data_IF_779187009573
#
_entry.id   IF_779187009573
#
_cell.length_a   1.000
_cell.length_b   1.000
_cell.length_c   1.000
_cell.angle_alpha   90.00
_cell.angle_beta   90.00
_cell.angle_gamma   90.00
#
_symmetry.space_group_name_H-M   'P 1'
#
loop_
_entity.id
_entity.type
_entity.pdbx_description
1 polymer ?
#
# COMPACT_ATOMS: atom_id res chain seq x y z
N UNK A 1 26.50 44.74 42.76
CA UNK A 1 25.83 45.97 41.88
C UNK A 1 26.60 45.31 40.79
N UNK A 2 25.81 44.45 39.61
CA UNK A 2 25.93 44.80 38.25
C UNK A 2 25.01 43.69 37.52
N UNK A 3 23.50 44.51 37.63
CA UNK A 3 22.24 44.07 36.15
C UNK A 3 22.54 43.65 35.15
N UNK A 4 22.18 42.37 34.98
CA UNK A 4 22.55 42.31 33.27
C UNK A 4 21.43 42.08 32.73
N UNK A 5 20.53 43.35 31.82
CA UNK A 5 19.53 43.25 31.09
C UNK A 5 19.66 41.99 30.18
N UNK A 6 19.39 40.65 30.14
CA UNK A 6 18.94 40.13 28.43
C UNK A 6 18.23 40.28 27.94
N UNK A 7 17.70 40.89 26.90
CA UNK A 7 16.38 41.75 25.99
C UNK A 7 16.39 40.32 25.59
N UNK A 8 15.21 39.80 25.79
CA UNK A 8 14.22 38.62 24.68
C UNK A 8 14.17 39.11 23.54
N UNK A 9 14.69 38.67 22.61
CA UNK A 9 14.89 38.27 21.74
C UNK A 9 13.92 37.43 21.10
N UNK A 10 12.65 37.92 20.45
CA UNK A 10 11.57 37.27 20.26
C UNK A 10 11.55 36.60 18.80
N UNK A 11 12.23 35.26 18.23
CA UNK A 11 11.97 34.57 17.12
C UNK A 11 10.78 34.43 16.46
N UNK A 12 10.06 35.44 15.77
CA UNK A 12 8.79 34.54 15.20
C UNK A 12 8.94 34.53 14.08
N UNK A 13 8.97 32.59 14.19
CA UNK A 13 8.53 31.94 13.01
C UNK A 13 6.98 31.78 12.20
N UNK A 14 7.72 32.06 11.16
CA UNK A 14 6.65 32.54 10.08
C UNK A 14 6.10 30.84 9.58
N UNK A 15 5.34 30.30 10.28
CA UNK A 15 4.52 29.33 9.75
C UNK A 15 4.07 29.63 8.43
N UNK A 16 4.76 28.97 7.29
CA UNK A 16 4.22 28.93 6.50
C UNK A 16 3.30 27.75 6.09
N UNK A 17 2.08 27.37 5.84
CA UNK A 17 1.19 26.45 5.57
C UNK A 17 2.10 25.41 4.67
N UNK A 18 2.02 24.58 4.96
CA UNK A 18 2.83 22.86 4.60
C UNK A 18 2.12 22.85 2.97
N UNK A 19 2.44 22.52 1.49
CA UNK A 19 1.50 22.37 0.75
C UNK A 19 0.73 21.21 1.49
N UNK A 20 -0.61 21.63 1.04
CA UNK A 20 -1.75 20.26 0.99
C UNK A 20 -1.42 19.73 0.35
N UNK A 21 -0.86 18.11 0.45
CA UNK A 21 -0.87 16.94 -0.48
C UNK A 21 -2.37 16.98 -1.30
N UNK A 22 -2.75 17.39 -2.28
CA UNK A 22 -4.32 16.94 -3.13
C UNK A 22 -4.28 15.97 -2.57
N UNK A 23 -5.73 15.34 -1.83
CA UNK A 23 -5.72 14.24 -1.41
C UNK A 23 -6.47 12.98 -2.55
N UNK A 24 -6.13 12.18 -2.92
CA UNK A 24 -5.81 11.07 -3.78
C UNK A 24 -7.48 10.72 -3.76
N UNK A 25 -7.69 10.31 -5.47
CA UNK A 25 -8.91 9.82 -5.06
C UNK A 25 -8.63 8.42 -4.75
N UNK A 26 -8.21 8.05 -4.10
CA UNK A 26 -7.70 6.15 -3.17
C UNK A 26 -7.43 6.70 -1.92
N UNK A 27 -7.84 8.04 -1.77
CA UNK A 27 -7.15 7.93 -0.26
C UNK A 27 -8.00 7.52 1.08
N UNK A 28 -9.66 7.03 0.78
CA UNK A 28 -10.77 6.47 1.83
C UNK A 28 -10.37 5.46 1.81
N UNK A 29 -10.82 5.32 3.48
CA UNK A 29 -10.85 3.69 4.43
C UNK A 29 -10.71 2.80 3.66
N UNK A 30 -11.66 2.66 2.93
CA UNK A 30 -11.90 1.20 1.77
C UNK A 30 -10.70 1.41 0.61
N UNK A 31 -9.62 1.98 0.08
CA UNK A 31 -8.91 1.82 -0.74
C UNK A 31 -7.81 1.52 0.50
N UNK A 32 -7.56 1.29 1.84
CA UNK A 32 -6.05 0.76 2.76
C UNK A 32 -6.84 -0.44 3.64
N UNK A 33 -7.82 -1.14 3.04
CA UNK A 33 -7.79 -2.60 4.04
C UNK A 33 -6.65 -3.54 3.84
N UNK A 34 -6.35 -3.34 2.38
CA UNK A 34 -5.41 -4.65 2.26
C UNK A 34 -3.83 -3.85 2.53
N UNK A 35 -3.63 -2.61 2.96
CA UNK A 35 -2.09 -2.19 3.33
C UNK A 35 -1.37 -3.05 3.95
N UNK A 36 -1.86 -4.22 5.17
CA UNK A 36 -1.11 -4.78 5.76
C UNK A 36 -0.56 -6.00 4.70
N UNK A 37 -0.76 -6.27 3.59
CA UNK A 37 -0.14 -6.89 2.64
C UNK A 37 1.08 -6.64 1.92
N UNK A 38 0.93 -5.16 1.96
CA UNK A 38 2.20 -3.91 1.58
C UNK A 38 3.99 -4.61 2.42
N UNK A 39 4.55 -4.78 1.30
CA UNK A 39 5.88 -5.28 1.78
C UNK A 39 6.57 -6.06 1.39
N UNK A 40 7.70 -6.92 1.40
CA UNK A 40 8.61 -8.41 1.00
C UNK A 40 8.00 -9.54 2.04
N UNK A 41 7.74 -10.00 1.63
CA UNK A 41 7.24 -11.51 1.83
C UNK A 41 8.00 -12.80 1.76
N UNK A 42 8.48 -13.57 2.58
CA UNK A 42 8.69 -14.94 2.27
C UNK A 42 7.85 -15.91 2.75
N UNK A 43 7.27 -16.58 1.68
CA UNK A 43 6.29 -17.99 1.78
C UNK A 43 7.01 -18.88 1.81
N UNK A 44 6.64 -19.37 2.93
CA UNK A 44 6.87 -21.27 3.61
C UNK A 44 5.91 -21.82 3.46
N UNK A 45 6.05 -23.31 2.90
CA UNK A 45 5.08 -24.10 2.92
C UNK A 45 5.02 -24.74 4.37
N UNK A 46 3.85 -25.30 4.81
CA UNK A 46 3.82 -26.35 6.02
C UNK A 46 4.86 -27.26 7.00
N UNK A 47 6.01 -27.64 5.98
CA UNK A 47 7.11 -28.01 6.44
C UNK A 47 8.29 -26.92 6.40
N UNK A 48 8.18 -25.88 6.44
CA UNK A 48 9.29 -25.03 6.49
C UNK A 48 9.73 -24.54 5.18
N UNK A 49 10.18 -25.45 4.04
CA UNK A 49 10.51 -25.25 3.14
C UNK A 49 9.95 -23.79 1.98
N UNK A 50 10.94 -22.99 1.74
CA UNK A 50 10.70 -22.08 1.03
C UNK A 50 9.97 -21.92 -0.09
N UNK A 51 8.74 -21.72 -0.20
CA UNK A 51 7.55 -21.50 -1.55
C UNK A 51 7.89 -20.53 -2.20
N UNK A 52 8.05 -19.56 -1.82
CA UNK A 52 8.35 -18.43 -3.39
C UNK A 52 8.79 -16.78 -2.30
N UNK A 53 8.95 -15.67 -2.63
CA UNK A 53 9.04 -14.51 -2.37
C UNK A 53 7.37 -13.68 -3.06
N UNK A 54 7.32 -12.74 -2.63
CA UNK A 54 5.92 -12.32 -3.21
C UNK A 54 6.66 -10.71 -2.68
N UNK A 55 6.79 -10.06 -3.39
CA UNK A 55 6.62 -8.58 -2.65
C UNK A 55 5.34 -7.52 -3.21
N UNK A 56 4.93 -7.19 -2.51
CA UNK A 56 3.37 -5.93 -3.05
C UNK A 56 3.60 -4.56 -2.15
N UNK A 57 3.33 -3.77 -3.48
CA UNK A 57 3.34 -2.30 -3.27
C UNK A 57 2.40 -1.62 -4.21
N UNK A 58 2.09 -0.42 -3.14
CA UNK A 58 0.86 0.60 -3.98
C UNK A 58 1.88 1.19 -5.18
N UNK A 59 0.53 1.02 -6.22
CA UNK A 59 0.55 2.20 -7.26
C UNK A 59 -0.39 2.48 -7.91
N UNK A 60 0.18 3.68 -8.88
CA UNK A 60 -1.33 4.46 -9.23
C UNK A 60 -1.52 5.83 -8.39
N UNK A 61 -0.91 6.53 -7.83
CA UNK A 61 -1.57 7.27 -6.71
C UNK A 61 -2.27 6.57 -5.70
N UNK A 62 -1.75 5.39 -5.36
CA UNK A 62 -2.16 4.78 -4.35
C UNK A 62 -3.44 3.97 -4.37
N UNK A 63 -3.96 3.97 -5.49
CA UNK A 63 -5.30 3.20 -6.28
C UNK A 63 -5.27 2.11 -6.43
N UNK A 64 -4.00 1.09 -6.61
CA UNK A 64 -3.67 -0.41 -7.10
C UNK A 64 -2.92 -0.98 -6.44
N UNK A 65 -2.85 -1.81 -5.37
CA UNK A 65 -2.15 -2.55 -4.51
C UNK A 65 -1.62 -3.84 -5.90
N UNK A 66 -0.34 -3.46 -6.27
CA UNK A 66 0.48 -4.59 -6.93
C UNK A 66 1.03 -5.75 -6.39
N UNK A 67 1.52 -6.77 -7.15
CA UNK A 67 1.61 -8.20 -6.60
C UNK A 67 2.86 -8.88 -7.47
N UNK A 68 3.96 -9.11 -6.87
CA UNK A 68 4.83 -9.83 -7.83
C UNK A 68 5.07 -10.87 -6.99
N UNK A 69 4.82 -11.92 -7.45
CA UNK A 69 5.25 -13.13 -6.59
C UNK A 69 6.25 -14.43 -7.89
N UNK A 70 7.09 -14.80 -6.92
CA UNK A 70 8.33 -15.90 -7.88
C UNK A 70 8.73 -16.90 -6.87
N UNK A 71 8.89 -18.10 -7.13
CA UNK A 71 9.69 -19.19 -6.71
C UNK A 71 10.63 -19.82 -7.22
N UNK A 72 11.66 -21.09 -5.99
CA UNK A 72 13.00 -21.20 -6.46
C UNK A 72 12.69 -22.13 -8.16
N UNK A 73 11.80 -22.70 -8.63
CA UNK A 73 11.39 -23.25 -9.43
C UNK A 73 11.06 -22.42 -10.89
N UNK A 74 11.10 -21.38 -10.85
CA UNK A 74 10.49 -20.33 -12.07
C UNK A 74 9.70 -20.00 -12.62
N UNK A 75 8.28 -20.40 -11.67
CA UNK A 75 6.78 -19.98 -11.52
C UNK A 75 6.94 -18.38 -11.12
N UNK A 76 6.48 -17.41 -11.87
CA UNK A 76 6.01 -15.98 -11.10
C UNK A 76 4.90 -15.95 -11.60
N UNK A 77 4.21 -15.06 -10.67
CA UNK A 77 3.24 -14.45 -11.21
C UNK A 77 2.37 -13.10 -10.61
N UNK A 78 2.18 -12.13 -10.98
CA UNK A 78 1.44 -10.55 -10.66
C UNK A 78 0.21 -10.63 -10.36
N UNK A 79 -0.03 -9.50 -9.53
CA UNK A 79 -1.70 -9.68 -9.43
C UNK A 79 -1.84 -8.07 -9.13
N UNK A 80 -3.01 -7.46 -9.70
CA UNK A 80 -3.41 -5.80 -9.53
C UNK A 80 -4.99 -5.92 -8.92
N UNK A 81 -4.66 -5.65 -7.22
CA UNK A 81 -5.68 -5.01 -6.45
C UNK A 81 -6.26 -4.40 -6.90
N UNK A 82 -7.57 -3.59 -6.64
CA UNK A 82 -8.03 -2.23 -6.69
C UNK A 82 -9.63 -2.55 -6.09
N UNK A 83 -9.60 -1.83 -5.25
CA UNK A 83 -11.69 -0.84 -4.26
C UNK A 83 -12.31 -0.71 -6.00
N UNK A 84 -13.28 -1.48 -6.12
CA UNK A 84 -14.27 -0.48 -7.45
C UNK A 84 -15.14 0.45 -6.26
N UNK A 85 -15.00 1.45 -6.49
CA UNK A 85 -15.96 2.54 -5.27
C UNK A 85 -17.47 2.38 -5.85
N UNK A 86 -17.36 1.98 -6.95
CA UNK A 86 -18.55 2.23 -7.45
C UNK A 86 -19.77 1.29 -7.33
N UNK A 87 -19.19 -0.08 -7.04
CA UNK A 87 -19.54 -1.39 -6.36
C UNK A 87 -19.54 -1.84 -5.11
N UNK A 88 -18.39 -0.93 -4.44
CA UNK A 88 -18.29 -1.39 -2.94
C UNK A 88 -17.62 -2.48 -2.93
N UNK A 89 -17.08 -3.30 -3.26
CA UNK A 89 -15.86 -4.21 -3.81
C UNK A 89 -14.77 -4.30 -4.26
N UNK A 90 -13.58 -5.38 -3.46
CA UNK A 90 -12.28 -5.35 -3.97
C UNK A 90 -12.17 -6.36 -5.48
N UNK A 91 -11.33 -6.02 -6.60
CA UNK A 91 -11.33 -7.17 -7.78
C UNK A 91 -9.63 -7.37 -7.32
N UNK A 92 -9.66 -8.09 -7.40
CA UNK A 92 -8.38 -8.96 -8.13
C UNK A 92 -8.05 -9.61 -9.45
N UNK A 93 -7.43 -9.26 -10.26
CA UNK A 93 -6.85 -10.02 -11.55
C UNK A 93 -5.17 -10.02 -11.36
N UNK A 94 -5.04 -11.69 -11.53
CA UNK A 94 -3.97 -12.83 -11.68
C UNK A 94 -3.61 -13.24 -12.56
N UNK A 95 -2.23 -13.50 -13.24
CA UNK A 95 -2.02 -13.63 -14.56
C UNK A 95 -0.55 -13.98 -13.79
N UNK A 96 -0.12 -15.31 -14.84
CA UNK A 96 1.05 -16.18 -14.61
C UNK A 96 1.58 -16.30 -15.81
N UNK A 97 3.46 -16.59 -15.30
CA UNK A 97 4.20 -17.09 -16.71
C UNK A 97 3.80 -18.54 -16.95
N UNK A 98 2.75 -19.23 -16.60
CA UNK A 98 1.78 -20.54 -17.86
C UNK A 98 0.83 -20.26 -18.51
N UNK A 99 0.21 -18.70 -17.92
CA UNK A 99 -0.98 -18.40 -18.95
C UNK A 99 -2.01 -18.85 -18.46
N UNK A 100 -2.32 -18.82 -17.19
CA UNK A 100 -3.03 -18.52 -15.97
C UNK A 100 -3.37 -17.20 -15.81
N UNK A 101 -5.02 -17.36 -15.95
CA UNK A 101 -5.92 -15.99 -15.79
C UNK A 101 -6.92 -16.10 -14.13
N UNK A 102 -6.76 -15.69 -13.06
CA UNK A 102 -7.69 -15.52 -12.25
C UNK A 102 -8.52 -14.43 -11.82
N UNK A 103 -9.26 -14.35 -11.38
CA UNK A 103 -9.92 -13.23 -11.46
C UNK A 103 -10.91 -13.59 -10.13
N UNK A 104 -10.76 -12.18 -9.19
CA UNK A 104 -11.11 -12.54 -7.96
C UNK A 104 -12.14 -11.70 -7.75
N UNK A 105 -13.32 -11.21 -6.44
CA UNK A 105 -13.99 -10.18 -6.64
C UNK A 105 -14.40 -10.56 -4.71
N UNK A 106 -14.16 -9.72 -4.16
CA UNK A 106 -14.76 -9.86 -2.95
C UNK A 106 -15.20 -8.70 -1.95
N UNK A 107 -15.68 -8.46 -0.65
CA UNK A 107 -16.47 -7.02 -0.18
C UNK A 107 -17.40 -7.48 -0.72
N UNK A 108 -18.58 -6.94 -0.12
CA UNK A 108 -20.28 -6.54 -0.63
C UNK A 108 -21.13 -7.10 0.47
N UNK A 109 -20.83 -6.97 1.76
CA UNK A 109 -21.65 -6.93 3.03
C UNK A 109 -22.07 -5.95 3.80
N UNK A 110 -23.23 -5.05 3.83
CA UNK A 110 -23.43 -3.76 4.74
C UNK A 110 -22.24 -4.11 6.13
N UNK A 111 -21.28 -2.92 6.35
CA UNK A 111 -20.44 -2.69 7.23
C UNK A 111 -21.55 -2.42 8.82
#
# INVERSE_FOLDING_TARGET
MRTICCSLMTLALALAPAPGHAQSSCSGEAHRHFDFWEGRWMVRAANGALAGHNTLSLGLGECVLQEHYTTPSGYEGRSLNVFDQTRGVWHQTWVDNQGALLQLEGGGGPD
#
